data_IF_002158536704
#
_entry.id   IF_002158536704
#
_cell.length_a   1.000
_cell.length_b   1.000
_cell.length_c   1.000
_cell.angle_alpha   90.00
_cell.angle_beta   90.00
_cell.angle_gamma   90.00
#
_symmetry.space_group_name_H-M   'P 1'
#
loop_
_entity.id
_entity.type
_entity.pdbx_description
1 polymer ?
#
# COMPACT_ATOMS: atom_id res chain seq x y z
N UNK A 1 56.21 -66.57 34.55
CA UNK A 1 56.28 -65.35 34.10
C UNK A 1 56.13 -65.61 32.43
N UNK A 2 56.51 -66.67 31.88
CA UNK A 2 56.73 -67.08 30.43
C UNK A 2 55.12 -67.14 29.83
N UNK A 3 54.00 -67.38 30.50
CA UNK A 3 52.72 -67.14 30.34
C UNK A 3 52.11 -65.48 30.50
N UNK A 4 52.49 -64.67 31.06
CA UNK A 4 51.68 -63.55 31.13
C UNK A 4 52.60 -62.44 30.08
N UNK A 5 53.53 -63.20 29.77
CA UNK A 5 54.19 -62.30 27.96
C UNK A 5 53.70 -62.78 27.27
N UNK A 6 53.45 -63.97 26.80
CA UNK A 6 52.15 -64.06 25.63
C UNK A 6 51.06 -63.88 25.77
N UNK A 7 50.14 -63.22 26.83
CA UNK A 7 49.02 -63.03 26.83
C UNK A 7 49.21 -61.24 26.36
N UNK A 8 50.35 -60.80 27.15
CA UNK A 8 50.58 -59.35 26.85
C UNK A 8 51.01 -58.98 25.28
N UNK A 9 51.47 -60.20 24.50
CA UNK A 9 51.73 -59.47 23.16
C UNK A 9 50.57 -59.96 22.04
N UNK A 10 49.38 -61.04 22.62
CA UNK A 10 48.70 -61.39 22.02
C UNK A 10 47.91 -60.11 22.36
N UNK A 11 47.25 -59.40 23.53
CA UNK A 11 46.72 -58.15 23.24
C UNK A 11 46.75 -56.90 22.83
N UNK A 12 48.55 -56.55 22.40
CA UNK A 12 49.19 -55.48 21.93
C UNK A 12 49.25 -55.93 20.05
N UNK A 13 49.39 -57.28 19.75
CA UNK A 13 48.76 -57.50 18.35
C UNK A 13 47.07 -57.54 18.16
N UNK A 14 46.15 -57.81 18.86
CA UNK A 14 44.62 -57.62 18.72
C UNK A 14 44.15 -55.64 18.64
N UNK A 15 44.96 -55.26 19.70
CA UNK A 15 45.16 -53.66 19.26
C UNK A 15 45.73 -53.03 18.46
N UNK A 16 46.89 -53.66 17.74
CA UNK A 16 47.02 -53.37 16.89
C UNK A 16 46.15 -53.56 15.63
N UNK A 17 45.71 -54.90 14.95
CA UNK A 17 44.64 -55.00 14.15
C UNK A 17 43.77 -54.25 14.28
N UNK A 18 43.07 -53.71 15.37
CA UNK A 18 42.24 -53.16 15.72
C UNK A 18 41.97 -51.54 15.23
N UNK A 19 43.31 -51.18 15.61
CA UNK A 19 43.79 -49.60 15.29
C UNK A 19 43.20 -49.85 14.02
N UNK A 20 43.55 -50.56 12.95
CA UNK A 20 43.28 -50.31 11.19
C UNK A 20 41.69 -49.83 10.94
N UNK A 21 40.56 -50.53 11.63
CA UNK A 21 39.55 -50.70 11.19
C UNK A 21 39.10 -49.65 12.02
N UNK A 22 39.36 -48.99 13.31
CA UNK A 22 38.87 -47.40 14.16
C UNK A 22 39.40 -46.65 13.09
N UNK A 23 40.25 -46.41 12.43
CA UNK A 23 41.04 -45.12 11.62
C UNK A 23 40.09 -45.23 10.19
N UNK A 24 39.97 -46.70 10.00
CA UNK A 24 38.76 -46.54 8.71
C UNK A 24 37.37 -45.88 9.15
N UNK A 25 36.80 -46.33 9.67
CA UNK A 25 35.34 -46.26 10.30
C UNK A 25 35.06 -44.35 10.50
N UNK A 26 36.52 -44.00 11.65
CA UNK A 26 36.69 -42.54 11.69
C UNK A 26 36.59 -41.90 10.76
N UNK A 27 37.34 -42.25 9.51
CA UNK A 27 37.74 -41.60 8.70
C UNK A 27 36.21 -41.31 7.69
N UNK A 28 35.51 -42.65 7.56
CA UNK A 28 33.96 -42.19 7.04
C UNK A 28 33.19 -41.50 7.99
N UNK A 29 32.96 -41.06 9.32
CA UNK A 29 32.02 -40.61 10.07
C UNK A 29 32.77 -39.33 10.08
N UNK A 30 34.17 -38.94 9.68
CA UNK A 30 34.45 -37.71 9.73
C UNK A 30 34.19 -37.04 8.41
N UNK A 31 34.17 -37.56 7.04
CA UNK A 31 33.31 -37.23 5.89
C UNK A 31 32.04 -36.87 6.00
N UNK A 32 31.06 -38.08 6.74
CA UNK A 32 29.95 -37.76 7.07
C UNK A 32 29.31 -36.96 7.25
N UNK A 33 29.84 -36.17 8.80
CA UNK A 33 30.08 -35.09 9.25
C UNK A 33 30.27 -33.73 8.66
N UNK A 34 31.41 -33.75 7.69
CA UNK A 34 31.90 -32.37 7.17
C UNK A 34 30.32 -32.69 5.63
N UNK A 35 30.03 -33.42 5.36
CA UNK A 35 28.98 -33.25 4.41
C UNK A 35 28.24 -33.31 4.57
N UNK A 36 27.33 -33.61 5.54
CA UNK A 36 26.05 -32.77 6.27
C UNK A 36 26.81 -31.32 6.46
N UNK A 37 27.72 -30.73 7.28
CA UNK A 37 27.90 -29.73 7.82
C UNK A 37 28.28 -28.41 6.60
N UNK A 38 28.49 -28.99 5.04
CA UNK A 38 28.26 -28.57 4.35
C UNK A 38 27.30 -28.21 3.73
N UNK A 39 26.72 -29.03 3.89
CA UNK A 39 24.78 -29.14 3.17
C UNK A 39 24.58 -28.19 3.79
N UNK A 40 24.35 -28.08 5.08
CA UNK A 40 23.38 -26.96 6.31
C UNK A 40 24.38 -25.67 5.52
N UNK A 41 25.54 -25.35 5.43
CA UNK A 41 25.92 -24.26 5.17
C UNK A 41 25.20 -23.38 3.91
N UNK A 42 25.02 -24.57 2.99
CA UNK A 42 24.82 -24.50 1.42
C UNK A 42 23.16 -23.86 1.46
N UNK A 43 22.56 -24.60 2.33
CA UNK A 43 21.34 -24.73 2.17
C UNK A 43 21.09 -23.33 3.12
N UNK A 44 21.69 -22.65 3.88
CA UNK A 44 21.51 -21.48 4.74
C UNK A 44 22.01 -20.43 3.75
N UNK A 45 23.03 -20.29 3.62
CA UNK A 45 23.40 -19.49 1.93
C UNK A 45 22.47 -19.31 1.05
N UNK A 46 21.97 -20.25 0.72
CA UNK A 46 20.76 -20.28 -0.30
C UNK A 46 19.20 -19.40 0.62
N UNK A 47 19.18 -20.02 1.40
CA UNK A 47 18.12 -19.48 2.23
C UNK A 47 17.89 -17.76 2.53
N UNK A 48 19.21 -17.62 3.30
CA UNK A 48 19.56 -15.86 2.97
C UNK A 48 19.60 -15.38 1.78
N UNK A 49 20.18 -15.99 1.28
CA UNK A 49 20.28 -14.76 -0.38
C UNK A 49 18.86 -14.81 -1.13
N UNK A 50 18.08 -15.98 -1.00
CA UNK A 50 16.71 -16.35 -1.48
C UNK A 50 15.88 -15.08 -0.45
N UNK A 51 16.27 -14.91 1.02
CA UNK A 51 15.35 -13.78 1.72
C UNK A 51 15.57 -12.41 0.66
N UNK A 52 17.18 -12.40 0.74
CA UNK A 52 17.11 -10.62 0.30
C UNK A 52 16.60 -10.78 -1.03
N UNK A 53 16.37 -11.61 -1.46
CA UNK A 53 15.85 -11.81 -3.35
C UNK A 53 14.40 -11.34 -3.20
N UNK A 54 13.71 -12.03 -2.28
CA UNK A 54 12.82 -11.45 -1.81
C UNK A 54 12.10 -9.99 -1.48
N UNK A 55 12.68 -9.29 -0.21
CA UNK A 55 12.97 -7.92 -0.12
C UNK A 55 13.42 -7.40 -1.17
N UNK A 56 14.23 -7.33 -2.48
CA UNK A 56 14.47 -6.74 -3.39
C UNK A 56 13.30 -7.03 -4.74
N UNK A 57 12.20 -8.12 -4.51
CA UNK A 57 11.25 -8.25 -5.07
C UNK A 57 9.89 -7.51 -5.07
N UNK A 58 10.04 -7.40 -3.56
CA UNK A 58 8.97 -6.63 -2.54
C UNK A 58 8.68 -5.32 -2.93
N UNK A 59 10.19 -4.67 -2.80
CA UNK A 59 10.63 -3.00 -3.50
C UNK A 59 10.23 -2.78 -4.46
N UNK A 60 11.22 -3.30 -5.42
CA UNK A 60 10.47 -3.05 -7.07
C UNK A 60 9.33 -3.10 -7.00
N UNK A 61 8.38 -4.28 -6.56
CA UNK A 61 7.33 -4.06 -6.85
C UNK A 61 6.36 -2.83 -6.43
N UNK A 62 6.71 -2.60 -5.39
CA UNK A 62 6.10 -1.87 -4.71
C UNK A 62 5.94 -0.18 -5.32
N UNK A 63 7.66 0.04 -5.85
CA UNK A 63 7.51 1.24 -6.67
C UNK A 63 7.45 1.06 -7.62
N UNK A 64 7.50 -0.29 -8.19
CA UNK A 64 6.68 -0.39 -9.95
C UNK A 64 4.71 0.03 -9.50
N UNK A 65 4.68 -0.10 -8.67
CA UNK A 65 2.98 -0.21 -7.78
C UNK A 65 2.66 1.38 -8.22
N UNK A 66 3.29 2.46 -7.65
CA UNK A 66 3.30 3.82 -8.02
C UNK A 66 3.15 4.56 -9.05
N UNK A 67 2.81 3.43 -10.19
CA UNK A 67 2.44 4.09 -11.71
C UNK A 67 1.20 3.66 -11.74
N UNK A 68 0.85 2.61 -10.84
CA UNK A 68 -0.80 2.35 -11.15
C UNK A 68 -2.05 3.52 -10.56
N UNK A 69 -3.01 3.09 -11.06
CA UNK A 69 -3.66 2.63 -12.40
C UNK A 69 -3.11 2.88 -13.54
N UNK A 70 -2.66 2.05 -14.57
CA UNK A 70 -2.24 2.51 -15.99
C UNK A 70 -3.14 1.68 -17.09
N UNK A 71 -3.52 2.16 -18.18
CA UNK A 71 -4.24 2.37 -19.20
C UNK A 71 -3.36 1.13 -19.83
N UNK A 72 -4.07 0.88 -20.40
CA UNK A 72 -4.09 -0.42 -20.97
C UNK A 72 -3.94 -0.42 -23.02
N UNK A 73 -2.99 -0.76 -23.42
CA UNK A 73 -2.85 -0.16 -24.82
C UNK A 73 -2.87 0.65 -25.53
N UNK A 74 -2.77 1.96 -24.33
CA UNK A 74 -2.73 3.29 -25.11
C UNK A 74 -1.61 3.68 -25.20
N UNK A 75 -1.31 5.03 -25.97
CA UNK A 75 0.39 5.42 -25.70
C UNK A 75 1.03 5.81 -24.43
N UNK A 76 0.07 6.48 -23.78
CA UNK A 76 0.06 6.97 -22.43
C UNK A 76 0.62 5.76 -21.61
N UNK A 77 -0.60 4.99 -21.47
CA UNK A 77 -0.40 3.40 -20.40
C UNK A 77 0.82 2.86 -20.70
N UNK A 78 1.74 2.66 -22.33
CA UNK A 78 2.70 2.54 -22.33
C UNK A 78 3.98 2.97 -21.56
N UNK A 79 3.75 4.14 -22.00
CA UNK A 79 4.69 5.01 -21.19
C UNK A 79 4.84 5.14 -19.97
N UNK A 80 3.67 4.81 -19.17
CA UNK A 80 3.56 4.85 -17.81
C UNK A 80 4.43 2.83 -17.53
N UNK A 81 3.99 2.21 -18.03
CA UNK A 81 4.72 0.66 -17.68
C UNK A 81 5.75 0.92 -18.13
N UNK A 82 6.74 1.91 -19.32
CA UNK A 82 7.99 1.94 -19.12
C UNK A 82 8.21 2.30 -18.32
N UNK A 83 8.15 3.28 -17.38
CA UNK A 83 8.53 4.33 -16.54
C UNK A 83 8.30 3.23 -15.10
N UNK A 84 7.44 2.66 -14.77
CA UNK A 84 6.90 1.58 -14.12
C UNK A 84 8.24 0.65 -13.72
N UNK A 85 9.07 0.32 -15.20
CA UNK A 85 9.61 -0.71 -15.22
C UNK A 85 11.04 0.25 -15.22
N UNK A 86 11.41 1.00 -15.19
CA UNK A 86 12.31 1.78 -14.90
C UNK A 86 12.62 2.38 -13.53
N UNK A 87 11.48 2.03 -12.83
CA UNK A 87 11.24 2.29 -11.12
C UNK A 87 11.84 0.74 -10.12
N UNK A 88 11.36 -0.17 -11.43
CA UNK A 88 11.83 -1.68 -10.82
C UNK A 88 13.59 -1.59 -10.95
N UNK A 89 13.84 -1.13 -11.94
CA UNK A 89 15.60 -1.71 -12.53
C UNK A 89 15.78 -0.46 -11.13
N UNK A 90 15.69 0.94 -10.99
CA UNK A 90 16.31 1.67 -9.96
C UNK A 90 16.12 0.83 -8.53
N UNK A 91 14.61 0.63 -8.39
CA UNK A 91 14.88 0.00 -6.88
C UNK A 91 15.56 -1.08 -6.73
N UNK A 92 15.90 -1.57 -7.79
CA UNK A 92 16.79 -3.18 -7.74
C UNK A 92 18.02 -2.99 -7.43
N UNK A 93 18.58 -1.60 -8.00
CA UNK A 93 20.16 -0.93 -7.93
C UNK A 93 20.15 -0.73 -6.43
N UNK A 94 18.97 -0.44 -5.40
CA UNK A 94 19.22 0.11 -4.25
C UNK A 94 19.26 -1.05 -3.33
N UNK A 95 18.55 -2.37 -3.63
CA UNK A 95 18.10 -3.03 -2.84
C UNK A 95 19.25 -4.73 -3.13
N UNK A 96 19.33 -4.86 -4.28
CA UNK A 96 20.14 -5.84 -4.35
C UNK A 96 21.77 -5.57 -4.90
N UNK A 97 22.59 -6.57 -4.75
CA UNK A 97 24.30 -6.59 -5.00
C UNK A 97 24.54 -6.61 -6.47
N UNK A 98 23.49 -6.53 -7.33
CA UNK A 98 23.88 -6.57 -8.54
C UNK A 98 23.53 -7.74 -9.33
N UNK A 99 23.33 -9.06 -8.23
CA UNK A 99 23.94 -10.36 -8.86
C UNK A 99 22.40 -10.68 -9.08
N UNK A 100 21.15 -10.28 -9.06
CA UNK A 100 19.85 -10.86 -9.02
C UNK A 100 19.63 -10.48 -10.98
N UNK A 101 18.70 -10.84 -11.65
CA UNK A 101 18.61 -11.23 -12.83
C UNK A 101 16.89 -10.66 -12.71
N UNK A 102 16.75 -9.78 -13.37
CA UNK A 102 15.47 -9.13 -13.95
C UNK A 102 14.23 -10.24 -14.67
N UNK A 103 13.62 -10.88 -14.35
CA UNK A 103 13.06 -12.02 -15.12
C UNK A 103 11.89 -11.80 -16.13
N UNK A 104 11.03 -10.37 -15.43
CA UNK A 104 9.76 -9.91 -15.84
C UNK A 104 9.24 -9.11 -14.97
N UNK A 105 8.76 -8.11 -15.93
CA UNK A 105 7.36 -6.86 -14.95
C UNK A 105 6.32 -7.33 -15.69
N UNK A 106 5.30 -7.94 -15.05
CA UNK A 106 3.86 -8.58 -15.71
C UNK A 106 3.17 -7.42 -14.94
N UNK A 107 1.79 -6.41 -15.69
CA UNK A 107 1.19 -5.73 -15.52
C UNK A 107 -0.38 -6.77 -15.36
N UNK A 108 -0.97 -6.86 -14.24
CA UNK A 108 -1.75 -7.42 -14.05
C UNK A 108 -2.86 -6.77 -13.36
N UNK A 109 -4.20 -7.76 -13.30
CA UNK A 109 -5.28 -7.62 -12.45
C UNK A 109 -6.38 -6.57 -13.22
N UNK A 110 -7.54 -6.19 -13.85
CA UNK A 110 -7.81 -5.42 -14.88
C UNK A 110 -9.13 -4.81 -14.05
N UNK A 111 -9.32 -3.51 -13.69
CA UNK A 111 -10.90 -2.93 -14.12
C UNK A 111 -10.89 -1.83 -15.21
N UNK A 112 -12.39 -1.45 -15.45
CA UNK A 112 -12.91 -0.83 -16.30
C UNK A 112 -13.05 0.12 -15.60
N UNK A 113 -13.02 1.74 -15.93
CA UNK A 113 -13.43 3.16 -16.30
C UNK A 113 -14.31 3.19 -17.02
N UNK A 114 -15.07 4.04 -17.08
CA UNK A 114 -15.97 4.68 -18.06
C UNK A 114 -15.23 6.13 -19.37
N UNK A 115 -14.50 6.48 -18.68
CA UNK A 115 -13.43 7.62 -18.94
C UNK A 115 -12.24 7.25 -19.60
N UNK A 116 -11.32 6.07 -18.71
CA UNK A 116 -10.44 5.71 -19.04
C UNK A 116 -10.29 4.56 -19.72
N UNK A 117 -11.27 3.58 -20.00
CA UNK A 117 -11.06 2.36 -20.15
C UNK A 117 -10.25 1.55 -19.02
N UNK A 118 -10.38 0.19 -20.31
CA UNK A 118 -9.42 -0.81 -19.06
C UNK A 118 -7.93 -0.29 -18.79
N UNK A 119 -7.78 -0.63 -16.80
CA UNK A 119 -6.72 -0.28 -16.15
C UNK A 119 -5.99 -1.82 -15.54
N UNK A 120 -4.82 -0.90 -15.58
CA UNK A 120 -3.64 -2.38 -15.30
C UNK A 120 -4.26 -1.66 -13.27
N UNK A 121 -4.21 -2.78 -12.63
CA UNK A 121 -4.56 -2.71 -10.54
C UNK A 121 -3.16 -3.17 -10.41
N UNK A 122 -2.68 -4.31 -10.75
CA UNK A 122 -1.46 -5.21 -10.17
C UNK A 122 -0.32 -5.51 -10.84
N UNK A 123 1.13 -5.23 -10.76
CA UNK A 123 2.19 -5.65 -11.23
C UNK A 123 3.07 -6.36 -10.30
N UNK A 124 3.51 -7.31 -10.85
CA UNK A 124 4.10 -8.56 -10.33
C UNK A 124 5.96 -8.49 -11.51
N UNK A 125 6.88 -8.60 -9.96
CA UNK A 125 8.11 -8.46 -10.54
C UNK A 125 8.55 -10.00 -10.36
N UNK A 126 9.41 -10.07 -11.22
CA UNK A 126 10.33 -11.74 -11.06
C UNK A 126 11.34 -11.52 -10.75
N UNK A 127 12.34 -12.29 -10.11
CA UNK A 127 13.76 -12.14 -10.10
C UNK A 127 14.33 -13.64 -10.13
N UNK A 128 15.50 -13.77 -10.70
CA UNK A 128 16.12 -15.02 -10.26
C UNK A 128 17.64 -14.69 -9.70
N UNK A 129 18.39 -15.75 -9.19
CA UNK A 129 19.38 -15.18 -8.92
C UNK A 129 20.55 -16.36 -8.44
N UNK A 130 21.57 -16.47 -9.52
CA UNK A 130 22.29 -18.08 -8.66
C UNK A 130 23.53 -17.60 -8.08
N UNK A 131 22.80 -19.28 -7.09
CA UNK A 131 23.64 -18.95 -5.60
C UNK A 131 24.68 -20.21 -5.84
N UNK A 132 25.89 -19.51 -5.29
CA UNK A 132 27.02 -20.51 -5.38
C UNK A 132 27.23 -21.39 -4.56
N UNK A 133 27.37 -22.48 -4.45
CA UNK A 133 27.32 -23.24 -3.39
C UNK A 133 28.90 -23.96 -2.84
N UNK A 134 29.36 -23.64 -1.66
CA UNK A 134 30.58 -23.69 -1.18
C UNK A 134 30.79 -25.58 -0.93
N UNK A 135 29.94 -26.17 -0.82
CA UNK A 135 30.06 -27.87 -0.44
C UNK A 135 29.54 -28.35 -1.47
N UNK A 136 28.58 -28.05 -1.90
CA UNK A 136 28.05 -28.86 -2.98
C UNK A 136 29.07 -29.12 -4.18
N UNK A 137 29.98 -28.87 -4.77
CA UNK A 137 31.24 -29.29 -5.45
C UNK A 137 31.85 -30.45 -5.25
N UNK A 138 31.42 -30.90 -3.88
CA UNK A 138 31.72 -32.28 -3.15
C UNK A 138 30.65 -33.59 -3.54
N UNK A 139 29.65 -32.74 -4.27
CA UNK A 139 28.63 -33.45 -4.60
C UNK A 139 28.24 -33.47 -6.34
N UNK A 140 29.14 -32.60 -6.80
CA UNK A 140 28.40 -32.51 -7.97
C UNK A 140 27.94 -31.08 -8.76
N UNK A 141 28.05 -30.32 -7.84
CA UNK A 141 26.48 -29.46 -7.74
C UNK A 141 27.25 -27.82 -7.32
N UNK A 142 27.34 -27.22 -8.47
CA UNK A 142 28.61 -26.09 -8.49
C UNK A 142 27.21 -24.59 -8.08
N UNK A 143 26.20 -24.52 -7.88
CA UNK A 143 25.49 -23.75 -8.07
C UNK A 143 23.63 -24.11 -8.39
N UNK A 144 22.81 -23.22 -7.52
CA UNK A 144 21.68 -23.27 -7.72
C UNK A 144 20.74 -22.25 -7.92
N UNK A 145 19.85 -21.45 -9.00
CA UNK A 145 19.63 -20.67 -8.90
C UNK A 145 18.18 -20.66 -7.82
N UNK A 146 17.97 -19.22 -7.38
CA UNK A 146 17.04 -19.09 -6.77
C UNK A 146 15.98 -18.18 -7.29
N UNK A 147 15.10 -18.15 -7.23
CA UNK A 147 13.86 -17.42 -8.05
C UNK A 147 12.57 -17.12 -7.05
N UNK A 148 12.70 -15.84 -6.97
CA UNK A 148 11.54 -14.88 -6.15
C UNK A 148 10.42 -13.99 -6.80
N UNK A 149 9.58 -13.86 -6.15
CA UNK A 149 8.48 -12.84 -6.97
C UNK A 149 7.94 -12.06 -5.97
N UNK A 150 7.37 -10.87 -7.07
CA UNK A 150 6.60 -10.17 -5.66
C UNK A 150 5.28 -9.58 -6.51
N UNK A 151 3.63 -9.52 -6.09
CA UNK A 151 2.58 -8.93 -6.54
C UNK A 151 2.17 -8.05 -5.92
N UNK A 152 2.03 -6.52 -6.49
CA UNK A 152 1.91 -5.42 -5.90
C UNK A 152 0.56 -4.91 -6.59
N UNK A 153 -0.83 -4.87 -5.99
CA UNK A 153 -1.88 -4.51 -6.24
C UNK A 153 -2.22 -3.14 -5.26
N UNK A 154 -3.44 -2.54 -6.12
CA UNK A 154 -3.79 -1.06 -5.35
C UNK A 154 -5.62 -1.55 -4.85
N UNK A 155 -5.75 -1.34 -4.12
CA UNK A 155 -7.48 -1.60 -3.46
C UNK A 155 -7.69 -0.13 -2.97
N UNK A 156 -9.28 -0.03 -3.41
CA UNK A 156 -10.09 1.11 -2.56
C UNK A 156 -10.06 1.01 -1.50
N UNK A 157 -9.80 2.18 -0.56
CA UNK A 157 -10.10 2.33 0.69
C UNK A 157 -11.43 2.67 0.69
N UNK A 158 -12.12 1.91 2.10
CA UNK A 158 -13.40 1.60 2.03
C UNK A 158 -14.24 1.66 3.62
N UNK A 159 -13.08 1.92 4.42
CA UNK A 159 -13.37 1.99 6.15
C UNK A 159 -12.03 2.37 7.03
N UNK A 160 -12.00 2.65 8.02
CA UNK A 160 -11.41 2.86 8.76
C UNK A 160 -10.10 3.76 8.65
N UNK A 161 -10.78 4.86 7.97
CA UNK A 161 -10.47 6.44 8.14
C UNK A 161 -10.54 7.36 8.46
N UNK A 162 -9.80 8.60 8.53
CA UNK A 162 -10.34 9.74 9.42
C UNK A 162 -10.51 10.88 8.56
N UNK A 163 -12.40 11.19 8.71
CA UNK A 163 -12.73 11.74 7.35
C UNK A 163 -13.08 12.80 8.42
N UNK A 164 -13.48 13.94 7.16
CA UNK A 164 -14.32 15.53 8.03
C UNK A 164 -15.59 15.09 7.69
N UNK A 165 -16.07 15.49 8.34
CA UNK A 165 -18.07 15.54 8.41
C UNK A 165 -18.81 16.58 6.94
N UNK A 166 -17.88 16.26 6.09
CA UNK A 166 -18.03 16.84 4.65
C UNK A 166 -18.52 15.88 3.19
N UNK A 167 -19.12 16.24 2.32
CA UNK A 167 -19.10 15.68 1.26
C UNK A 167 -19.69 16.29 0.25
N UNK A 168 -19.71 15.40 -1.15
CA UNK A 168 -19.47 16.26 -2.63
C UNK A 168 -20.41 15.32 -3.29
N UNK A 169 -21.01 15.64 -4.19
CA UNK A 169 -22.48 15.36 -4.89
C UNK A 169 -21.79 14.56 -6.35
N UNK A 170 -21.62 13.10 -6.15
CA UNK A 170 -21.13 12.43 -7.55
C UNK A 170 -20.88 13.00 -8.74
N UNK A 171 -22.41 13.97 -9.10
CA UNK A 171 -22.62 14.62 -10.06
C UNK A 171 -21.49 16.14 -10.36
N UNK A 172 -20.97 17.07 -9.07
CA UNK A 172 -20.20 17.78 -8.72
C UNK A 172 -18.77 16.88 -8.85
N UNK A 173 -18.31 15.89 -8.42
CA UNK A 173 -17.05 15.72 -8.55
C UNK A 173 -17.19 15.35 -10.35
N UNK A 174 -17.63 14.78 -11.10
CA UNK A 174 -17.68 14.71 -11.94
C UNK A 174 -17.43 15.86 -13.40
N UNK A 175 -18.50 16.66 -12.60
CA UNK A 175 -18.61 18.24 -13.36
C UNK A 175 -17.06 18.74 -12.98
N UNK A 176 -16.59 18.80 -11.97
CA UNK A 176 -15.46 19.33 -11.81
C UNK A 176 -13.95 19.37 -13.31
N UNK A 177 -13.59 19.87 -13.56
CA UNK A 177 -12.68 19.72 -15.35
C UNK A 177 -10.94 19.06 -14.08
N UNK A 178 -10.38 18.40 -14.56
CA UNK A 178 -8.97 18.29 -14.05
C UNK A 178 -8.21 19.46 -14.09
N UNK A 179 -7.49 19.52 -12.72
CA UNK A 179 -6.74 21.09 -12.56
C UNK A 179 -7.53 22.00 -11.36
N UNK A 180 -8.96 21.55 -11.55
CA UNK A 180 -9.52 22.82 -11.16
C UNK A 180 -10.50 23.00 -9.64
N UNK A 181 -10.09 23.39 -8.88
CA UNK A 181 -10.73 23.22 -7.74
C UNK A 181 -12.37 22.66 -7.21
N UNK A 182 -13.02 21.61 -6.23
CA UNK A 182 -14.10 21.95 -6.04
C UNK A 182 -14.35 22.87 -5.27
N UNK A 183 -15.40 23.81 -5.41
CA UNK A 183 -16.04 24.55 -3.93
C UNK A 183 -16.98 23.70 -3.03
N UNK A 184 -16.80 24.00 -2.05
CA UNK A 184 -18.16 23.60 -0.84
C UNK A 184 -18.66 24.49 -0.40
N UNK A 185 -19.64 24.66 -0.99
CA UNK A 185 -20.46 26.28 -0.68
C UNK A 185 -21.38 26.25 0.98
N UNK A 186 -21.36 27.24 1.72
CA UNK A 186 -22.16 27.54 2.55
C UNK A 186 -22.66 28.32 2.60
N UNK A 187 -23.08 29.19 1.29
CA UNK A 187 -23.88 29.95 1.05
C UNK A 187 -25.88 29.56 0.98
N UNK A 188 -26.32 30.26 1.46
CA UNK A 188 -27.76 30.08 1.59
C UNK A 188 -28.43 30.27 0.19
N UNK A 189 -27.82 30.53 -0.89
CA UNK A 189 -28.35 31.03 -2.01
C UNK A 189 -27.98 30.19 -3.25
N UNK A 190 -27.12 29.47 -2.52
CA UNK A 190 -26.97 28.24 -3.83
C UNK A 190 -27.65 27.20 -3.93
N UNK A 191 -27.88 26.82 -5.69
CA UNK A 191 -28.48 25.87 -5.59
C UNK A 191 -28.33 24.48 -5.34
N UNK A 192 -27.08 24.20 -5.12
CA UNK A 192 -26.80 22.98 -4.37
C UNK A 192 -26.93 22.59 -3.08
N UNK A 193 -27.07 24.30 -2.20
CA UNK A 193 -27.45 23.96 -1.03
C UNK A 193 -28.16 24.01 -0.65
N UNK A 194 -29.41 22.86 -0.41
CA UNK A 194 -30.31 22.72 -0.08
C UNK A 194 -31.04 22.31 1.25
N UNK A 195 -31.82 23.43 1.31
CA UNK A 195 -32.64 23.67 2.63
C UNK A 195 -31.04 24.01 4.28
N UNK A 196 -30.55 24.71 3.52
CA UNK A 196 -28.84 24.80 4.98
C UNK A 196 -27.58 23.63 5.32
N UNK A 197 -28.27 22.32 3.86
CA UNK A 197 -27.18 21.19 3.69
C UNK A 197 -26.19 21.66 3.19
N UNK A 198 -24.82 22.28 3.54
CA UNK A 198 -23.69 22.71 2.87
C UNK A 198 -22.72 21.62 2.60
N UNK A 199 -23.10 20.40 2.21
CA UNK A 199 -22.22 19.19 2.01
C UNK A 199 -21.95 18.64 3.07
N UNK A 200 -22.35 19.24 4.32
CA UNK A 200 -22.25 18.75 6.10
C UNK A 200 -22.87 17.56 5.98
N UNK A 201 -22.14 16.57 6.50
CA UNK A 201 -22.89 15.29 6.58
C UNK A 201 -22.66 15.13 8.15
N UNK A 202 -24.13 14.18 8.79
CA UNK A 202 -23.86 13.77 10.36
C UNK A 202 -23.55 12.50 10.51
N UNK A 203 -22.18 12.25 10.33
CA UNK A 203 -21.75 10.81 10.27
C UNK A 203 -21.77 9.77 11.60
N UNK A 204 -22.71 10.34 12.19
CA UNK A 204 -22.69 9.41 13.89
C UNK A 204 -24.64 9.23 14.00
N UNK A 205 -24.99 10.22 13.31
CA UNK A 205 -26.58 9.69 13.28
C UNK A 205 -27.10 10.31 14.66
N UNK A 206 -26.53 10.83 15.59
CA UNK A 206 -26.55 11.60 16.84
C UNK A 206 -27.67 12.69 16.86
N UNK A 207 -27.94 13.18 15.74
CA UNK A 207 -28.98 14.81 15.46
C UNK A 207 -27.73 15.30 14.90
N UNK A 208 -26.77 15.40 15.35
CA UNK A 208 -25.55 16.58 14.61
C UNK A 208 -25.60 17.54 15.95
N UNK A 209 -24.39 18.49 15.85
CA UNK A 209 -24.21 19.80 15.99
C UNK A 209 -23.51 20.65 15.68
N UNK A 210 -22.88 21.82 15.88
CA UNK A 210 -21.70 22.58 15.25
C UNK A 210 -20.43 22.41 15.98
N UNK A 211 -20.46 22.40 17.43
CA UNK A 211 -19.17 21.55 17.92
C UNK A 211 -18.79 20.20 17.29
N UNK A 212 -19.73 19.03 17.32
CA UNK A 212 -19.42 17.64 16.90
C UNK A 212 -19.03 18.10 15.54
N UNK A 213 -19.68 18.33 14.69
CA UNK A 213 -18.81 19.05 13.09
C UNK A 213 -17.65 19.30 13.43
N UNK A 214 -17.26 20.76 14.29
CA UNK A 214 -15.72 21.54 14.47
C UNK A 214 -15.29 20.36 14.79
N UNK A 215 -15.11 19.54 15.67
CA UNK A 215 -14.61 18.34 16.34
C UNK A 215 -14.08 17.56 15.63
N UNK A 216 -15.43 16.55 14.79
CA UNK A 216 -15.21 15.39 13.83
C UNK A 216 -14.29 16.39 12.11
N UNK A 217 -14.49 17.15 11.76
CA UNK A 217 -13.62 18.25 10.92
C UNK A 217 -12.21 18.21 11.39
N UNK A 218 -12.04 18.92 12.62
CA UNK A 218 -10.60 19.03 13.21
C UNK A 218 -9.56 17.68 13.24
N UNK A 219 -10.79 16.58 13.88
CA UNK A 219 -9.64 15.54 14.12
C UNK A 219 -9.66 14.43 13.32
N UNK A 220 -10.89 14.14 12.17
CA UNK A 220 -11.51 13.45 11.75
C UNK A 220 -12.53 12.31 12.48
N UNK A 221 -13.66 12.29 12.05
CA UNK A 221 -14.50 11.10 12.25
C UNK A 221 -13.98 9.27 12.35
N UNK A 222 -13.85 8.65 12.78
CA UNK A 222 -13.48 7.43 12.79
C UNK A 222 -14.29 6.48 13.07
N UNK A 223 -15.62 6.35 12.77
CA UNK A 223 -16.95 5.43 12.64
C UNK A 223 -16.97 5.18 11.58
N UNK A 224 -17.77 3.97 11.41
CA UNK A 224 -17.91 3.32 10.34
C UNK A 224 -19.05 3.67 9.28
N UNK A 225 -18.46 3.81 7.91
CA UNK A 225 -19.16 4.60 7.05
C UNK A 225 -19.50 3.15 6.05
N UNK A 226 -20.76 2.52 5.74
CA UNK A 226 -21.53 1.36 5.07
C UNK A 226 -21.34 2.26 3.86
N UNK A 227 -20.97 1.66 2.84
CA UNK A 227 -20.97 2.30 1.08
C UNK A 227 -21.49 1.60 0.42
N UNK A 228 -22.14 2.22 -0.58
CA UNK A 228 -23.57 1.50 -1.59
C UNK A 228 -24.29 1.00 -1.25
N UNK A 229 -24.68 1.15 0.12
CA UNK A 229 -25.71 0.45 0.82
C UNK A 229 -27.14 0.91 1.00
N UNK A 230 -28.28 0.67 0.38
CA UNK A 230 -29.49 1.93 0.92
C UNK A 230 -30.03 1.90 2.26
N UNK A 231 -29.76 0.67 3.02
CA UNK A 231 -30.44 0.83 4.16
C UNK A 231 -29.35 1.40 5.06
N UNK A 232 -28.10 1.88 4.96
CA UNK A 232 -27.49 3.13 5.90
C UNK A 232 -27.12 3.93 4.94
N UNK A 233 -28.09 4.83 4.89
CA UNK A 233 -28.33 6.61 4.40
C UNK A 233 -27.63 7.25 5.26
N UNK A 234 -26.58 8.18 5.46
CA UNK A 234 -26.14 9.32 5.78
C UNK A 234 -27.22 10.94 6.05
N UNK A 235 -27.40 11.32 7.05
CA UNK A 235 -28.38 12.06 6.75
C UNK A 235 -27.42 14.06 6.81
N UNK A 236 -28.13 14.82 6.22
CA UNK A 236 -27.38 16.13 6.15
C UNK A 236 -27.03 16.69 7.24
N UNK A 237 -26.47 17.40 7.94
CA UNK A 237 -26.22 18.05 9.08
C UNK A 237 -27.64 19.52 9.01
N UNK A 238 -27.60 19.72 9.71
CA UNK A 238 -28.69 21.27 9.72
C UNK A 238 -28.34 22.32 10.87
N UNK A 239 -28.30 23.37 10.23
CA UNK A 239 -28.02 24.64 11.33
C UNK A 239 -26.88 25.70 10.68
N UNK A 240 -26.52 26.86 11.23
CA UNK A 240 -25.72 27.49 11.03
C UNK A 240 -24.56 26.82 10.83
N UNK A 241 -23.92 26.39 10.24
CA UNK A 241 -22.22 25.70 10.17
C UNK A 241 -20.85 26.14 10.00
N UNK A 242 -21.83 27.53 8.88
CA UNK A 242 -20.30 28.32 8.12
C UNK A 242 -18.95 28.84 8.97
N UNK A 243 -19.83 29.29 10.41
CA UNK A 243 -18.62 30.06 11.44
C UNK A 243 -17.61 28.50 11.81
N UNK A 244 -18.12 27.62 12.01
CA UNK A 244 -17.88 26.23 12.21
C UNK A 244 -16.70 25.26 11.32
N UNK A 245 -17.23 25.55 10.23
CA UNK A 245 -16.46 25.38 9.04
C UNK A 245 -15.36 26.23 8.45
N UNK A 246 -15.33 27.51 8.85
CA UNK A 246 -14.16 28.40 8.84
C UNK A 246 -13.34 27.97 9.93
N UNK A 247 -13.56 28.43 11.24
CA UNK A 247 -12.41 27.86 12.04
C UNK A 247 -12.29 26.66 12.47
N UNK A 248 -12.77 25.32 11.83
CA UNK A 248 -11.82 24.23 11.36
C UNK A 248 -10.98 24.21 10.31
N UNK A 249 -11.27 24.74 9.42
CA UNK A 249 -10.70 24.87 8.32
C UNK A 249 -9.25 25.87 8.60
N UNK A 250 -9.12 27.20 9.06
CA UNK A 250 -8.02 27.74 9.39
C UNK A 250 -7.08 26.74 10.81
N UNK A 251 -7.99 26.33 11.84
CA UNK A 251 -7.23 25.43 12.50
C UNK A 251 -6.55 23.98 11.75
N UNK A 252 -7.07 23.42 10.59
CA UNK A 252 -5.94 22.78 10.17
C UNK A 252 -5.50 23.33 9.29
N UNK A 253 -5.57 24.20 8.28
CA UNK A 253 -4.56 24.78 7.72
C UNK A 253 -3.60 25.59 8.38
N UNK A 254 -3.55 25.97 8.99
CA UNK A 254 -1.97 27.05 10.15
C UNK A 254 -1.93 25.59 11.06
N UNK A 255 -2.08 24.52 10.85
CA UNK A 255 -1.27 23.66 12.06
C UNK A 255 -0.54 22.67 11.46
N UNK A 256 -0.71 23.25 10.12
CA UNK A 256 0.77 22.54 8.60
C UNK A 256 1.91 23.11 9.37
N UNK A 257 3.28 22.57 9.84
CA UNK A 257 4.16 22.78 9.76
C UNK A 257 5.34 22.44 9.02
N UNK A 258 4.71 21.86 7.59
CA UNK A 258 5.31 21.22 6.38
C UNK A 258 5.89 22.37 5.80
N UNK A 259 7.02 22.73 4.60
CA UNK A 259 7.16 23.56 3.86
C UNK A 259 7.31 25.42 4.66
N UNK A 260 7.37 25.08 5.59
CA UNK A 260 7.30 27.05 6.06
C UNK A 260 7.59 28.18 5.09
N UNK A 261 8.77 28.12 4.97
CA UNK A 261 9.31 29.03 4.02
C UNK A 261 8.20 28.84 2.25
N UNK A 262 7.63 28.20 2.45
CA UNK A 262 6.64 28.11 0.76
C UNK A 262 5.19 28.44 1.19
N UNK A 263 4.63 28.63 2.22
CA UNK A 263 3.51 28.74 2.87
C UNK A 263 2.45 27.35 3.11
N UNK A 264 3.52 26.24 3.36
CA UNK A 264 2.93 25.18 3.84
C UNK A 264 2.51 24.12 1.99
N UNK A 265 1.87 23.24 2.83
CA UNK A 265 1.77 22.17 1.85
C UNK A 265 0.56 22.71 0.76
N UNK A 266 0.29 23.02 -0.53
CA UNK A 266 -0.16 23.11 -1.36
C UNK A 266 0.03 21.97 -2.62
N UNK A 267 -1.17 22.19 -3.76
CA UNK A 267 -1.39 21.07 -4.45
C UNK A 267 -0.01 20.72 -5.31
N UNK A 268 1.39 21.82 -5.41
CA UNK A 268 2.69 21.23 -6.14
C UNK A 268 2.87 20.79 -5.28
N UNK A 269 2.96 20.58 -3.74
CA UNK A 269 3.94 19.88 -2.62
C UNK A 269 2.98 20.04 -1.55
N UNK A 270 2.76 18.95 -1.55
CA UNK A 270 2.35 18.10 0.26
C UNK A 270 3.22 17.08 0.45
N UNK A 271 3.12 16.96 1.95
CA UNK A 271 2.85 15.33 2.68
C UNK A 271 2.16 14.50 3.03
N UNK A 272 2.43 13.36 2.88
CA UNK A 272 0.87 12.74 2.81
C UNK A 272 0.55 12.49 4.72
N UNK A 273 -0.63 12.87 4.84
CA UNK A 273 -0.99 12.99 6.25
C UNK A 273 -0.69 14.32 6.77
N UNK A 274 -0.20 15.37 6.24
CA UNK A 274 -0.17 16.79 6.28
C UNK A 274 -1.79 16.89 6.58
N UNK A 275 -1.91 17.94 7.80
CA UNK A 275 -3.83 18.66 8.28
C UNK A 275 -4.13 19.56 7.23
N UNK A 276 -3.77 19.63 5.90
CA UNK A 276 -4.16 20.30 5.12
C UNK A 276 -4.95 18.99 3.71
N UNK A 277 -4.74 18.11 3.86
CA UNK A 277 -5.20 16.93 3.49
C UNK A 277 -6.20 16.36 4.66
N UNK A 278 -7.47 16.04 3.69
CA UNK A 278 -8.91 16.13 4.49
C UNK A 278 -9.51 14.86 3.68
N UNK A 279 -10.40 13.74 3.93
CA UNK A 279 -10.88 13.06 3.35
C UNK A 279 -11.99 13.22 3.47
N UNK A 280 -13.02 13.11 2.43
CA UNK A 280 -14.34 13.45 2.67
C UNK A 280 -15.23 11.92 1.67
N UNK A 281 -16.71 12.47 1.92
CA UNK A 281 -17.19 11.00 1.55
C UNK A 281 -17.76 11.58 0.05
N UNK A 282 -17.58 11.12 -0.99
CA UNK A 282 -18.79 10.90 -2.40
C UNK A 282 -19.70 10.42 -2.11
N UNK A 283 -21.11 11.48 -2.28
CA UNK A 283 -22.52 11.13 -2.09
C UNK A 283 -23.05 10.89 -3.47
N UNK A 284 -24.12 9.94 -3.43
CA UNK A 284 -25.77 10.35 -4.22
C UNK A 284 -26.89 10.56 -3.27
N UNK A 285 -27.48 11.76 -4.12
CA UNK A 285 -28.57 12.07 -3.21
C UNK A 285 -29.51 11.08 -3.29
N UNK A 286 -30.36 10.87 -2.21
CA UNK A 286 -31.60 10.01 -2.09
C UNK A 286 -33.08 10.66 -2.30
N UNK A 287 -33.14 11.66 -1.32
CA UNK A 287 -34.14 12.28 -1.13
C UNK A 287 -34.39 13.91 -1.24
N UNK A 288 -35.52 14.29 -2.50
CA UNK A 288 -35.55 15.98 -2.74
C UNK A 288 -35.87 16.88 -1.19
N UNK A 289 -36.29 16.26 -0.48
CA UNK A 289 -36.97 16.63 0.61
C UNK A 289 -36.37 16.34 2.11
N UNK A 290 -36.63 17.03 2.83
CA UNK A 290 -35.68 16.95 4.32
C UNK A 290 -36.56 15.67 5.14
N UNK A 291 -35.71 14.85 5.75
CA UNK A 291 -34.50 14.99 5.83
C UNK A 291 -33.93 14.34 4.81
N UNK A 292 -32.52 15.43 4.40
CA UNK A 292 -32.71 14.85 3.06
C UNK A 292 -31.18 13.87 3.65
N UNK A 293 -31.12 12.60 2.56
CA UNK A 293 -30.40 11.54 2.78
C UNK A 293 -29.69 11.06 1.55
N UNK A 294 -28.44 10.54 1.70
CA UNK A 294 -26.93 10.85 1.08
C UNK A 294 -26.92 9.19 1.52
N UNK A 295 -26.62 8.49 0.00
CA UNK A 295 -25.82 6.72 -0.16
C UNK A 295 -24.39 7.62 -0.66
N UNK A 296 -24.12 7.08 0.63
CA UNK A 296 -22.15 7.45 0.39
C UNK A 296 -22.16 5.90 -0.52
N UNK A 297 -20.82 6.86 -1.55
CA UNK A 297 -20.16 6.08 -2.25
C UNK A 297 -19.17 5.59 -2.32
N UNK A 298 -17.75 6.56 -1.62
CA UNK A 298 -16.62 6.11 -1.17
C UNK A 298 -15.74 7.29 -1.02
N UNK A 299 -14.76 7.28 -0.79
CA UNK A 299 -13.81 8.48 0.14
C UNK A 299 -13.30 9.00 -0.84
N UNK A 300 -12.79 10.34 -0.94
CA UNK A 300 -12.33 11.07 -1.87
C UNK A 300 -11.13 12.26 -0.46
N UNK A 301 -9.81 12.05 -1.34
CA UNK A 301 -8.90 12.96 -0.57
C UNK A 301 -8.69 14.21 -1.30
N UNK A 302 -8.90 15.38 -0.35
CA UNK A 302 -8.28 16.58 -0.82
C UNK A 302 -7.47 17.50 -0.51
N UNK A 303 -7.08 18.30 -0.54
CA UNK A 303 -6.12 19.37 -0.40
C UNK A 303 -7.13 20.93 -0.01
N UNK A 304 -7.05 21.18 1.10
CA UNK A 304 -7.57 22.37 1.29
C UNK A 304 -6.69 23.62 0.83
N UNK A 305 -7.35 24.51 0.21
CA UNK A 305 -6.97 25.91 -1.13
C UNK A 305 -7.07 27.14 -0.28
N UNK A 306 -8.28 27.37 -0.12
CA UNK A 306 -8.28 28.72 0.62
C UNK A 306 -10.49 28.64 1.17
N UNK A 307 -10.44 29.57 2.05
CA UNK A 307 -11.92 29.64 2.27
C UNK A 307 -12.13 31.15 2.06
N UNK A 308 -13.35 31.52 1.20
CA UNK A 308 -13.87 32.66 0.49
C UNK A 308 -15.14 32.68 0.08
N UNK A 309 -16.01 33.93 0.64
CA UNK A 309 -17.37 34.10 0.15
C UNK A 309 -18.22 32.85 0.94
N UNK A 310 -18.19 32.26 1.82
CA UNK A 310 -18.85 31.65 2.26
C UNK A 310 -18.59 30.15 1.65
N UNK A 311 -17.36 29.59 0.87
CA UNK A 311 -16.88 28.90 -0.01
C UNK A 311 -15.92 27.91 0.54
N UNK A 312 -15.57 27.09 1.05
CA UNK A 312 -14.26 25.98 0.89
C UNK A 312 -13.87 25.63 -0.17
N UNK A 313 -13.02 25.83 -0.78
CA UNK A 313 -12.39 25.47 -1.70
C UNK A 313 -11.21 24.73 -1.40
N UNK A 314 -11.00 23.22 -2.33
CA UNK A 314 -10.39 22.40 -1.78
C UNK A 314 -9.91 21.91 -3.53
N UNK A 315 -8.83 21.24 -3.73
CA UNK A 315 -8.44 20.19 -4.54
C UNK A 315 -8.58 18.66 -5.02
N UNK A 316 -8.84 18.19 -5.37
CA UNK A 316 -9.26 16.58 -5.71
C UNK A 316 -7.70 16.01 -5.42
N UNK A 317 -7.51 14.99 -4.68
CA UNK A 317 -5.89 14.47 -4.45
C UNK A 317 -6.07 13.19 -5.19
N UNK A 318 -4.75 12.26 -5.52
CA UNK A 318 -5.10 10.87 -5.78
C UNK A 318 -3.76 10.71 -4.68
N UNK A 319 -4.00 9.84 -3.35
CA UNK A 319 -3.61 9.30 -2.40
C UNK A 319 -3.32 8.09 -2.50
N UNK A 320 -2.57 7.67 -2.12
CA UNK A 320 -1.85 6.35 -1.43
C UNK A 320 -1.58 6.45 0.45
N UNK A 321 -2.23 5.50 0.67
CA UNK A 321 -2.68 5.23 2.64
C UNK A 321 -1.92 3.96 2.78
N UNK A 322 -1.42 4.03 3.89
CA UNK A 322 -0.72 2.58 4.34
C UNK A 322 -1.74 1.96 5.55
N UNK A 323 -2.97 2.96 5.67
CA UNK A 323 -4.20 2.50 6.68
C UNK A 323 -5.48 2.15 6.06
N UNK A 324 -6.51 1.70 6.66
CA UNK A 324 -7.71 1.74 6.07
C UNK A 324 -8.23 0.46 5.66
N UNK A 325 -9.30 -0.09 5.71
CA UNK A 325 -10.13 -1.23 5.41
C UNK A 325 -10.32 -1.32 3.76
N UNK A 326 -9.32 -1.87 3.19
CA UNK A 326 -9.72 -2.00 1.60
C UNK A 326 -10.75 -3.26 0.91
N UNK A 327 -11.33 -2.79 -0.07
CA UNK A 327 -11.56 -3.69 -1.26
C UNK A 327 -11.00 -3.97 -2.58
N UNK A 328 -11.03 -4.88 -3.02
CA UNK A 328 -10.15 -5.10 -4.85
C UNK A 328 -10.78 -4.39 -5.44
N UNK A 329 -10.51 -3.46 -6.13
CA UNK A 329 -11.18 -2.92 -7.46
C UNK A 329 -11.40 -3.58 -8.48
N UNK A 330 -12.36 -4.23 -8.43
CA UNK A 330 -13.48 -4.78 -9.55
C UNK A 330 -14.36 -4.38 -10.11
N UNK A 331 -14.63 -2.94 -10.21
CA UNK A 331 -15.44 -2.21 -10.51
C UNK A 331 -14.95 -0.55 -10.21
N UNK A 332 -15.89 0.49 -10.74
CA UNK A 332 -16.03 1.93 -10.46
C UNK A 332 -16.35 2.14 -8.79
N UNK A 333 -16.68 0.97 -8.51
CA UNK A 333 -17.63 1.29 -7.18
C UNK A 333 -16.98 2.06 -6.25
N UNK A 334 -15.87 2.18 -6.04
CA UNK A 334 -15.21 3.20 -4.63
C UNK A 334 -14.07 4.01 -5.26
N UNK A 335 -14.49 4.21 -6.09
CA UNK A 335 -12.79 4.72 -6.77
C UNK A 335 -12.88 6.23 -7.16
N UNK A 336 -12.65 6.92 -5.97
CA UNK A 336 -12.79 8.36 -6.03
C UNK A 336 -11.07 9.11 -5.28
N UNK A 337 -10.51 8.27 -6.06
CA UNK A 337 -8.65 8.63 -5.57
C UNK A 337 -7.90 8.66 -4.04
N UNK A 338 -8.47 7.52 -3.22
CA UNK A 338 -8.00 7.16 -2.10
C UNK A 338 -7.51 5.24 -2.44
N UNK A 339 -5.97 5.76 -1.93
CA UNK A 339 -6.26 3.69 -2.62
C UNK A 339 -4.98 3.54 -1.36
N UNK A 340 -4.68 2.15 -1.18
CA UNK A 340 -3.97 1.41 -0.54
C UNK A 340 -3.03 0.56 -1.38
N UNK A 341 -2.13 0.63 -1.34
CA UNK A 341 -0.78 -0.16 -2.17
C UNK A 341 -0.69 -1.43 -1.09
N UNK A 342 -1.15 -2.89 -1.67
CA UNK A 342 -0.78 -4.24 -0.77
C UNK A 342 0.14 -5.16 -1.50
N UNK A 343 0.88 -5.89 -1.19
CA UNK A 343 1.68 -6.72 -1.20
C UNK A 343 0.50 -8.82 -1.36
N UNK A 344 0.30 -9.21 -2.37
CA UNK A 344 -0.86 -10.34 -2.60
C UNK A 344 -0.05 -11.45 -2.82
N UNK A 345 0.96 -11.46 -3.05
CA UNK A 345 2.03 -12.55 -3.43
C UNK A 345 3.83 -12.54 -3.29
#
# INVERSE_FOLDING_TARGET
>A
MKRMAATSNQVKRDIRRRRGSILVLLAFLFVSILVMAGLVVDVGMAFVRGTDLQNAADAAAFAAATMLPIQVSTSEGLSRQAQAVALVEDYLSKNDDGQSVLVGVDFEDTFTDDAEGLLYTAVRVRLERPVQLLFGPIVGINSRTVSRHAKVRIEAVIGDMKIAPLGISLERREATLEGENVAITFDTRDEEVINGNFGSLDLDGGGGGATEFFDDYVNGYDGEIIFNDTDHLIEGQTGVLFGKALDAFETRYDACTHFPAQGGCTLDHYVEGCPRIIIIIIHQRVTDKPPHRYLPLGYAPYILQKFENKSLYVYPLDLRVNVGKTQQLTDMTYDFGLFRTRLVE
#
